data_IF_574259930816
#
_entry.id   IF_574259930816
#
_cell.length_a   1.000
_cell.length_b   1.000
_cell.length_c   1.000
_cell.angle_alpha   90.00
_cell.angle_beta   90.00
_cell.angle_gamma   90.00
#
_symmetry.space_group_name_H-M   'P 1'
#
loop_
_entity.id
_entity.type
_entity.pdbx_description
1 polymer ?
#
# COMPACT_ATOMS: atom_id res chain seq x y z
N UNK A 1 29.59 -12.08 31.73
CA UNK A 1 27.99 -11.41 31.64
C UNK A 1 27.98 -10.48 32.35
N UNK A 2 27.81 -9.12 31.93
CA UNK A 2 27.98 -8.16 32.66
C UNK A 2 26.93 -7.49 33.24
N UNK A 3 26.51 -7.88 34.31
CA UNK A 3 25.59 -7.62 35.35
C UNK A 3 25.37 -5.88 35.53
N UNK A 4 24.22 -4.92 35.01
CA UNK A 4 24.02 -3.99 35.29
C UNK A 4 24.94 -2.99 36.43
N UNK A 5 25.78 -1.80 36.18
CA UNK A 5 26.72 -1.13 36.94
C UNK A 5 25.57 -0.52 38.11
N UNK A 6 24.35 -0.25 37.97
CA UNK A 6 23.58 0.55 38.41
C UNK A 6 23.00 -0.66 39.50
N UNK A 7 22.84 0.63 40.96
CA UNK A 7 22.20 -0.58 41.78
C UNK A 7 20.73 -1.23 41.76
N UNK A 8 20.47 -2.54 41.93
CA UNK A 8 18.88 -2.97 41.67
C UNK A 8 18.70 -2.93 43.43
N UNK A 9 16.97 -2.37 43.47
CA UNK A 9 16.27 -2.61 44.97
C UNK A 9 15.85 -3.39 45.55
N UNK A 10 14.70 -4.27 43.58
CA UNK A 10 14.33 -5.85 44.26
C UNK A 10 14.15 -6.17 43.40
N UNK A 11 14.26 -7.57 42.98
CA UNK A 11 14.35 -8.58 42.37
C UNK A 11 12.54 -9.47 42.26
N UNK A 12 12.14 -9.41 41.35
CA UNK A 12 10.35 -10.10 41.36
C UNK A 12 10.76 -11.51 41.43
N UNK A 13 9.94 -12.36 40.99
CA UNK A 13 9.83 -13.78 41.61
C UNK A 13 9.67 -14.14 39.55
N UNK A 14 10.71 -15.13 39.56
CA UNK A 14 10.61 -15.81 38.19
C UNK A 14 9.27 -16.38 37.25
N UNK A 15 9.21 -16.11 36.19
CA UNK A 15 8.34 -16.33 35.21
C UNK A 15 8.66 -16.74 34.51
N UNK A 16 9.35 -18.33 34.54
CA UNK A 16 9.64 -19.16 33.24
C UNK A 16 10.78 -18.52 32.85
N UNK A 17 11.00 -17.76 31.47
CA UNK A 17 12.34 -17.37 31.31
C UNK A 17 12.44 -15.99 32.05
N UNK A 18 11.74 -14.93 32.11
CA UNK A 18 11.57 -13.61 32.62
C UNK A 18 12.04 -13.54 33.98
N UNK A 19 13.06 -12.95 33.93
CA UNK A 19 13.21 -12.13 35.30
C UNK A 19 13.06 -10.62 35.86
N UNK A 20 12.49 -10.22 36.76
CA UNK A 20 11.85 -8.42 36.59
C UNK A 20 12.78 -8.00 37.76
N UNK A 21 13.46 -6.62 37.88
CA UNK A 21 14.56 -5.97 38.54
C UNK A 21 13.73 -4.87 38.75
N UNK A 22 14.05 -4.33 39.56
CA UNK A 22 13.65 -2.59 40.24
C UNK A 22 14.94 -2.14 40.27
N UNK A 23 15.16 -1.05 39.77
CA UNK A 23 16.58 0.18 39.67
C UNK A 23 16.18 1.38 40.96
N UNK A 24 16.89 1.64 41.99
CA UNK A 24 17.20 2.82 42.55
C UNK A 24 16.29 3.66 42.15
N UNK A 25 17.44 4.17 40.52
CA UNK A 25 16.82 5.01 39.62
C UNK A 25 16.33 4.88 38.30
N UNK A 26 16.07 5.46 37.44
CA UNK A 26 15.38 5.24 35.60
C UNK A 26 16.77 4.81 34.99
N UNK A 27 16.53 3.83 34.26
CA UNK A 27 17.51 3.99 33.63
C UNK A 27 17.14 3.44 32.22
N UNK A 28 18.07 4.06 31.07
CA UNK A 28 17.78 4.19 29.83
C UNK A 28 17.78 2.64 28.95
N UNK A 29 17.38 2.48 28.39
CA UNK A 29 18.11 0.99 27.63
C UNK A 29 16.72 1.10 26.20
N UNK A 30 17.05 -0.14 25.41
CA UNK A 30 16.49 -0.51 24.00
C UNK A 30 15.87 -1.48 24.81
N UNK A 31 14.27 -1.69 24.46
CA UNK A 31 14.03 -2.94 24.38
C UNK A 31 14.19 -3.25 23.45
N UNK A 32 14.09 -5.21 23.88
CA UNK A 32 14.80 -6.08 22.95
C UNK A 32 13.51 -6.77 21.95
N UNK A 33 12.65 -6.55 22.94
CA UNK A 33 11.12 -7.21 21.90
C UNK A 33 10.44 -6.04 20.54
N UNK A 34 10.27 -4.53 21.29
CA UNK A 34 9.89 -3.75 20.88
C UNK A 34 10.73 -2.70 19.98
N UNK A 35 11.89 -2.87 20.29
CA UNK A 35 12.97 -1.85 19.30
C UNK A 35 12.93 -0.68 20.04
N UNK A 36 12.05 -0.12 21.03
CA UNK A 36 12.04 1.57 21.11
C UNK A 36 12.69 1.38 22.63
N UNK A 37 13.28 2.62 22.92
CA UNK A 37 14.22 3.18 23.47
C UNK A 37 13.42 3.60 24.71
N UNK A 38 13.41 3.29 26.02
CA UNK A 38 12.84 3.39 27.04
C UNK A 38 13.28 3.90 28.26
N UNK A 39 12.97 4.45 29.25
CA UNK A 39 13.69 5.46 30.25
C UNK A 39 12.73 4.98 31.75
N UNK A 40 13.27 3.96 32.40
CA UNK A 40 12.18 3.16 33.65
C UNK A 40 13.50 2.56 34.53
N UNK A 41 12.51 2.40 35.92
CA UNK A 41 12.86 1.71 36.86
C UNK A 41 13.06 0.32 36.82
N UNK A 42 11.59 0.06 36.20
CA UNK A 42 11.34 -1.64 36.06
C UNK A 42 12.17 -1.96 34.83
N UNK A 43 12.59 -3.00 34.49
CA UNK A 43 13.30 -3.69 33.15
C UNK A 43 13.43 -5.10 33.62
N UNK A 44 12.64 -6.18 32.25
CA UNK A 44 13.00 -7.23 32.77
C UNK A 44 13.98 -8.07 31.70
N UNK A 45 14.73 -9.05 32.43
CA UNK A 45 15.80 -9.88 31.50
C UNK A 45 14.81 -11.19 30.63
N UNK A 46 15.40 -11.66 29.45
CA UNK A 46 15.30 -13.16 28.95
C UNK A 46 16.74 -13.67 28.89
N UNK A 47 16.35 -15.12 29.58
CA UNK A 47 17.17 -16.33 29.62
C UNK A 47 18.22 -15.72 30.32
N UNK A 48 18.19 -14.64 31.19
CA UNK A 48 18.83 -14.51 31.88
C UNK A 48 20.01 -13.63 31.44
N UNK A 49 19.47 -13.44 30.25
CA UNK A 49 20.70 -12.28 29.09
C UNK A 49 20.84 -10.78 29.39
N UNK A 50 21.55 -10.03 29.99
CA UNK A 50 21.01 -8.47 30.08
C UNK A 50 21.42 -7.65 28.86
N UNK A 51 21.83 -8.03 28.03
CA UNK A 51 21.51 -8.01 26.16
C UNK A 51 19.72 -7.60 25.89
N UNK A 52 19.44 -8.72 26.45
CA UNK A 52 17.64 -8.94 26.30
C UNK A 52 16.60 -7.92 27.36
N UNK A 53 17.01 -6.89 27.13
CA UNK A 53 16.22 -5.94 28.36
C UNK A 53 14.98 -6.13 27.41
N UNK A 54 13.83 -5.89 28.65
CA UNK A 54 12.41 -6.13 27.99
C UNK A 54 11.27 -4.75 29.25
N UNK A 55 10.64 -3.98 28.06
CA UNK A 55 10.08 -3.15 29.29
C UNK A 55 8.77 -3.73 29.55
N UNK A 56 8.54 -2.77 30.57
CA UNK A 56 7.10 -3.12 31.36
C UNK A 56 6.10 -3.72 30.47
N UNK A 57 5.68 -2.75 29.69
CA UNK A 57 4.48 -3.24 28.94
C UNK A 57 5.31 -4.61 27.76
N UNK A 58 6.03 -4.40 27.47
CA UNK A 58 6.27 -5.66 26.73
C UNK A 58 5.94 -7.12 27.84
N UNK A 59 6.84 -6.99 28.95
CA UNK A 59 6.50 -7.85 30.00
C UNK A 59 5.12 -8.30 30.50
N UNK A 60 4.02 -7.31 30.43
CA UNK A 60 2.94 -7.49 31.07
C UNK A 60 2.34 -8.30 30.26
N UNK A 61 2.63 -8.11 28.65
CA UNK A 61 2.10 -8.84 27.45
C UNK A 61 2.72 -10.36 27.69
N UNK A 62 4.00 -10.44 27.81
CA UNK A 62 4.11 -11.73 27.81
C UNK A 62 3.95 -12.75 29.01
N UNK A 63 3.69 -12.48 29.88
CA UNK A 63 3.22 -12.58 30.90
C UNK A 63 1.63 -13.13 30.81
N UNK A 64 0.37 -12.25 30.51
CA UNK A 64 -0.68 -12.54 29.75
C UNK A 64 -0.78 -13.34 29.11
N UNK A 65 0.47 -14.30 27.69
CA UNK A 65 0.55 -14.87 27.62
C UNK A 65 1.01 -16.17 28.04
N UNK A 66 1.86 -16.36 28.99
CA UNK A 66 2.07 -17.33 29.65
C UNK A 66 1.07 -17.65 30.78
N UNK A 67 -0.11 -16.82 31.11
CA UNK A 67 -0.88 -17.11 32.19
C UNK A 67 -2.10 -18.23 31.03
N UNK A 68 -1.98 -17.75 29.80
CA UNK A 68 -3.09 -18.79 29.22
C UNK A 68 -2.67 -19.79 29.21
N UNK A 69 -1.23 -20.26 28.60
CA UNK A 69 -0.59 -21.21 28.30
C UNK A 69 -0.45 -22.02 29.32
N UNK A 70 0.00 -21.51 30.73
CA UNK A 70 0.18 -22.25 31.91
C UNK A 70 -1.10 -22.25 32.57
N UNK A 71 -2.10 -21.41 32.33
CA UNK A 71 -3.29 -22.16 32.86
C UNK A 71 -3.93 -23.96 32.64
N UNK A 72 -5.06 -24.29 34.03
CA UNK A 72 -5.40 -25.17 33.27
C UNK A 72 -6.90 -25.58 32.54
N UNK A 73 -6.97 -24.49 31.38
CA UNK A 73 -8.08 -24.54 30.59
C UNK A 73 -7.77 -25.56 29.54
N UNK A 74 -8.82 -25.66 29.02
CA UNK A 74 -9.12 -26.95 27.96
C UNK A 74 -8.42 -26.00 26.77
N UNK A 75 -7.70 -26.84 26.09
CA UNK A 75 -6.94 -26.68 24.71
C UNK A 75 -7.74 -25.73 23.61
N UNK A 76 -8.88 -25.42 23.88
CA UNK A 76 -9.90 -24.76 22.43
C UNK A 76 -9.97 -23.94 23.76
N UNK A 77 -10.18 -23.78 24.69
CA UNK A 77 -10.36 -22.22 25.43
C UNK A 77 -9.06 -21.37 25.56
N UNK A 78 -8.16 -22.47 26.12
CA UNK A 78 -6.73 -21.55 25.61
C UNK A 78 -6.44 -20.75 24.11
N UNK A 79 -7.06 -22.42 23.02
CA UNK A 79 -6.84 -21.29 21.62
C UNK A 79 -7.50 -19.86 21.47
N UNK A 80 -8.89 -20.19 21.75
CA UNK A 80 -9.39 -18.62 21.91
C UNK A 80 -9.29 -17.67 22.63
N UNK A 81 -8.30 -17.50 23.97
CA UNK A 81 -8.19 -16.24 24.66
C UNK A 81 -6.98 -16.11 24.36
N UNK A 82 -5.85 -16.55 23.16
CA UNK A 82 -4.89 -16.58 23.25
C UNK A 82 -5.21 -15.77 21.52
N UNK A 83 -6.28 -16.34 20.77
CA UNK A 83 -7.13 -15.33 19.60
C UNK A 83 -7.35 -14.22 20.07
N UNK A 84 -8.18 -14.39 20.88
CA UNK A 84 -8.50 -12.57 21.78
C UNK A 84 -7.56 -11.30 22.06
N UNK A 85 -6.33 -12.39 22.60
CA UNK A 85 -5.03 -11.34 22.68
C UNK A 85 -4.25 -11.18 21.69
N UNK A 86 -4.07 -12.06 20.52
CA UNK A 86 -3.43 -11.83 19.50
C UNK A 86 -4.17 -10.59 18.33
N UNK A 87 -5.70 -10.96 18.26
CA UNK A 87 -6.22 -9.98 18.05
C UNK A 87 -6.27 -8.15 17.83
N UNK A 88 -6.19 -8.27 19.51
CA UNK A 88 -6.20 -6.78 20.48
C UNK A 88 -4.89 -6.00 19.95
N UNK A 89 -4.10 -7.01 19.02
CA UNK A 89 -2.53 -5.96 18.71
C UNK A 89 -2.64 -5.96 17.26
N UNK A 90 -3.82 -6.72 16.84
CA UNK A 90 -3.75 -5.61 15.10
C UNK A 90 -4.75 -4.70 14.57
N UNK A 91 -4.45 -4.02 14.09
CA UNK A 91 -4.62 -2.57 13.92
C UNK A 91 -6.05 -3.01 13.15
N UNK A 92 -7.12 -2.47 12.98
CA UNK A 92 -8.70 -2.13 13.31
C UNK A 92 -8.54 -2.09 11.69
N UNK A 93 -8.26 -1.00 11.13
CA UNK A 93 -7.70 -0.30 10.17
C UNK A 93 -6.80 -1.45 8.92
N UNK A 94 -6.12 -2.30 9.49
CA UNK A 94 -5.60 -2.77 8.88
C UNK A 94 -6.70 -3.88 8.15
N UNK A 95 -7.24 -4.84 9.32
CA UNK A 95 -8.10 -5.84 9.34
C UNK A 95 -9.47 -5.46 8.38
N UNK A 96 -9.51 -4.19 8.27
CA UNK A 96 -10.60 -3.95 7.28
C UNK A 96 -10.40 -2.86 5.42
N UNK A 97 -9.13 -3.17 6.05
CA UNK A 97 -8.50 -2.86 4.25
C UNK A 97 -8.04 -4.07 4.25
N UNK A 98 -7.95 -4.96 4.49
CA UNK A 98 -7.54 -6.58 4.35
C UNK A 98 -8.80 -7.35 3.89
N UNK A 99 -9.62 -6.92 4.28
CA UNK A 99 -11.23 -7.36 4.45
C UNK A 99 -11.81 -6.66 2.81
N UNK A 100 -11.64 -5.62 2.92
CA UNK A 100 -12.15 -4.58 1.36
C UNK A 100 -11.48 -5.74 0.30
N UNK A 101 -9.87 -5.55 0.49
CA UNK A 101 -9.23 -6.54 -0.61
C UNK A 101 -9.41 -8.45 -0.89
N UNK A 102 -9.57 -8.76 0.03
CA UNK A 102 -10.13 -9.86 0.14
C UNK A 102 -11.07 -10.12 -0.81
N UNK A 103 -12.60 -9.45 -0.37
CA UNK A 103 -14.05 -8.61 -1.33
C UNK A 103 -14.06 -8.86 -2.41
N UNK A 104 -13.01 -7.71 -3.02
CA UNK A 104 -12.87 -7.05 -4.39
C UNK A 104 -12.16 -8.36 -5.03
N UNK A 105 -11.02 -9.10 -4.62
CA UNK A 105 -10.48 -9.79 -5.68
C UNK A 105 -11.49 -10.90 -5.70
N UNK A 106 -12.38 -11.49 -4.91
CA UNK A 106 -13.62 -12.59 -4.65
C UNK A 106 -14.40 -12.49 -5.85
N UNK A 107 -14.18 -10.38 -6.12
CA UNK A 107 -15.44 -10.52 -7.15
C UNK A 107 -14.80 -9.44 -8.13
N UNK A 108 -13.50 -9.66 -8.43
CA UNK A 108 -13.09 -8.96 -9.74
C UNK A 108 -13.78 -8.25 -10.83
N UNK A 109 -14.93 -9.54 -11.44
CA UNK A 109 -16.10 -9.06 -11.96
C UNK A 109 -16.63 -8.12 -12.13
N UNK A 110 -16.87 -7.44 -10.20
CA UNK A 110 -17.85 -6.78 -10.00
C UNK A 110 -17.59 -5.65 -9.90
N UNK A 111 -15.50 -5.78 -10.16
CA UNK A 111 -14.93 -4.22 -9.97
C UNK A 111 -13.87 -3.81 -10.57
N UNK A 112 -14.01 -4.06 -12.16
CA UNK A 112 -13.40 -4.19 -13.35
C UNK A 112 -14.61 -3.48 -14.47
N UNK A 113 -13.85 -2.23 -15.09
CA UNK A 113 -15.00 -2.14 -16.46
C UNK A 113 -14.75 -3.33 -17.36
N UNK A 114 -15.96 -3.13 -18.33
CA UNK A 114 -16.15 -4.35 -18.65
C UNK A 114 -14.81 -5.07 -20.13
N UNK A 115 -14.26 -3.19 -20.41
CA UNK A 115 -13.38 -2.72 -21.43
C UNK A 115 -11.59 -3.19 -20.71
N UNK A 116 -11.96 -3.31 -19.58
CA UNK A 116 -10.90 -3.53 -18.77
C UNK A 116 -10.49 -5.32 -18.47
N UNK A 117 -11.72 -6.37 -18.37
CA UNK A 117 -11.89 -7.66 -18.08
C UNK A 117 -11.64 -7.78 -19.22
N UNK A 118 -11.88 -7.18 -20.53
CA UNK A 118 -11.77 -7.74 -21.90
C UNK A 118 -10.17 -8.19 -22.21
N UNK A 119 -9.28 -6.89 -22.34
CA UNK A 119 -8.14 -6.89 -22.18
C UNK A 119 -7.11 -7.71 -21.16
N UNK A 120 -7.74 -7.98 -19.81
CA UNK A 120 -7.39 -8.72 -18.57
C UNK A 120 -6.99 -10.12 -19.93
N UNK A 121 -8.71 -10.35 -19.84
CA UNK A 121 -8.96 -11.88 -20.34
C UNK A 121 -8.09 -12.46 -22.03
N UNK A 122 -8.01 -11.05 -23.17
CA UNK A 122 -7.45 -11.37 -24.28
C UNK A 122 -5.92 -11.70 -23.52
N UNK A 123 -5.36 -10.79 -22.88
CA UNK A 123 -3.68 -11.17 -22.52
C UNK A 123 -3.42 -12.35 -22.00
N UNK A 124 -4.65 -13.25 -21.09
CA UNK A 124 -4.25 -14.16 -20.60
C UNK A 124 -4.90 -15.54 -21.75
N UNK A 125 -5.29 -15.17 -22.50
CA UNK A 125 -5.93 -15.78 -24.00
C UNK A 125 -4.27 -16.19 -24.85
N UNK A 126 -4.09 -15.42 -24.89
CA UNK A 126 -2.57 -14.71 -25.70
C UNK A 126 -1.57 -15.63 -24.82
N UNK A 127 -1.56 -15.52 -23.56
CA UNK A 127 -0.06 -16.10 -22.89
C UNK A 127 -0.68 -17.90 -23.24
N UNK A 128 -1.51 -17.91 -22.51
CA UNK A 128 -2.07 -19.66 -23.06
C UNK A 128 -1.50 -20.15 -24.09
N UNK A 129 -1.43 -19.47 -25.24
CA UNK A 129 -1.12 -19.22 -26.81
C UNK A 129 0.30 -19.65 -26.86
N UNK A 130 0.73 -18.63 -26.28
CA UNK A 130 2.29 -18.69 -26.13
C UNK A 130 3.13 -20.01 -25.71
N UNK A 131 2.50 -20.06 -24.51
CA UNK A 131 2.97 -21.27 -24.03
C UNK A 131 2.70 -22.60 -24.69
N UNK A 132 2.24 -22.79 -25.55
CA UNK A 132 2.90 -23.95 -26.22
C UNK A 132 3.56 -23.90 -27.28
N UNK A 133 4.22 -22.58 -27.51
CA UNK A 133 5.34 -22.38 -28.45
C UNK A 133 6.43 -21.59 -27.32
N UNK A 134 7.79 -22.49 -27.63
CA UNK A 134 8.68 -21.84 -26.50
C UNK A 134 9.56 -20.38 -26.75
N UNK A 135 9.73 -20.03 -28.70
CA UNK A 135 10.38 -19.26 -29.12
C UNK A 135 9.32 -18.34 -29.85
N UNK A 136 8.49 -17.71 -29.40
CA UNK A 136 7.33 -16.73 -29.46
C UNK A 136 7.84 -15.48 -28.49
N UNK A 137 7.38 -13.99 -28.74
CA UNK A 137 7.73 -13.16 -27.67
C UNK A 137 6.48 -12.92 -27.11
N UNK A 138 6.84 -12.40 -25.74
CA UNK A 138 5.48 -12.61 -25.09
C UNK A 138 5.14 -10.98 -24.75
N UNK A 139 5.42 -9.95 -25.77
CA UNK A 139 5.38 -8.57 -25.74
C UNK A 139 3.62 -8.46 -26.15
N UNK A 140 2.98 -9.00 -27.12
CA UNK A 140 1.47 -9.12 -27.11
C UNK A 140 0.79 -9.24 -25.94
N UNK A 141 0.89 -10.55 -25.04
CA UNK A 141 0.52 -10.68 -23.85
C UNK A 141 0.77 -9.68 -22.54
N UNK A 142 1.87 -8.72 -22.57
CA UNK A 142 2.23 -7.77 -21.49
C UNK A 142 1.73 -6.39 -22.08
N UNK A 143 1.07 -5.99 -23.25
CA UNK A 143 0.63 -5.25 -23.54
C UNK A 143 -1.05 -5.05 -23.12
N UNK A 144 -1.28 -6.17 -22.84
CA UNK A 144 -2.78 -6.66 -22.72
C UNK A 144 -2.97 -5.99 -21.63
N UNK A 145 -2.44 -6.48 -20.37
CA UNK A 145 -2.24 -6.22 -19.16
C UNK A 145 -2.17 -4.62 -18.62
N UNK A 146 -0.93 -3.66 -19.38
CA UNK A 146 -0.92 -2.74 -19.62
C UNK A 146 -1.63 -1.76 -19.98
N UNK A 147 -2.53 -2.14 -21.10
CA UNK A 147 -3.80 -1.35 -21.12
C UNK A 147 -4.89 -1.55 -20.37
N UNK A 148 -5.17 -2.89 -19.84
CA UNK A 148 -5.84 -3.34 -18.78
C UNK A 148 -5.92 -1.93 -18.08
N UNK A 149 -5.07 -1.62 -18.04
CA UNK A 149 -4.25 -1.16 -15.81
C UNK A 149 -4.81 0.13 -16.98
N UNK A 150 -4.51 0.55 -17.94
CA UNK A 150 -4.01 2.63 -18.03
C UNK A 150 -5.88 2.61 -18.45
N UNK A 151 -6.56 1.94 -19.14
CA UNK A 151 -7.65 2.18 -19.36
C UNK A 151 -8.78 2.10 -17.72
N UNK A 152 -8.53 1.21 -16.70
CA UNK A 152 -9.44 1.14 -15.80
C UNK A 152 -8.50 2.18 -14.96
N UNK A 153 -7.24 2.83 -14.92
CA UNK A 153 -6.62 4.28 -14.35
C UNK A 153 -7.81 5.65 -15.06
N UNK A 154 -8.07 5.40 -16.74
CA UNK A 154 -8.66 6.76 -16.96
C UNK A 154 -10.16 6.27 -16.65
N UNK A 155 -11.04 5.28 -16.50
CA UNK A 155 -11.94 4.95 -16.13
C UNK A 155 -12.29 5.54 -14.62
N UNK A 156 -11.05 5.02 -13.76
CA UNK A 156 -11.52 5.21 -12.26
C UNK A 156 -11.39 6.71 -11.39
N UNK A 157 -10.49 7.06 -12.14
CA UNK A 157 -9.27 8.34 -12.05
C UNK A 157 -9.40 9.41 -12.43
N UNK A 158 -9.74 9.36 -13.88
CA UNK A 158 -9.35 10.60 -14.46
C UNK A 158 -10.70 11.10 -15.38
N UNK A 159 -11.49 10.18 -15.68
CA UNK A 159 -12.90 10.21 -16.06
C UNK A 159 -13.64 11.20 -14.81
N UNK A 160 -13.68 10.71 -13.34
CA UNK A 160 -14.12 11.21 -12.04
C UNK A 160 -13.93 12.67 -11.87
N UNK A 161 -12.33 12.90 -12.40
CA UNK A 161 -11.83 13.63 -11.78
C UNK A 161 -12.37 15.11 -12.91
N UNK A 162 -12.04 14.56 -14.52
CA UNK A 162 -13.07 15.45 -15.21
C UNK A 162 -14.47 16.09 -15.00
N UNK A 163 -15.05 14.76 -14.46
CA UNK A 163 -16.49 15.15 -14.22
C UNK A 163 -16.58 15.80 -13.00
N UNK A 164 -15.74 15.64 -11.99
CA UNK A 164 -15.43 16.92 -11.27
C UNK A 164 -15.33 18.49 -11.32
N UNK A 165 -14.86 18.34 -12.15
CA UNK A 165 -14.11 20.09 -13.02
C UNK A 165 -14.40 20.28 -13.57
N UNK A 166 -16.15 19.72 -14.25
CA UNK A 166 -16.82 20.14 -15.12
C UNK A 166 -17.01 21.58 -15.40
N UNK A 167 -17.22 21.87 -13.88
CA UNK A 167 -17.94 23.05 -13.57
C UNK A 167 -17.18 24.58 -13.30
N UNK A 168 -15.21 24.41 -13.26
CA UNK A 168 -14.61 24.93 -12.87
C UNK A 168 -14.48 25.33 -14.38
N UNK A 169 -14.02 26.97 -13.90
CA UNK A 169 -13.10 27.59 -14.60
C UNK A 169 -11.67 27.74 -14.39
N UNK A 170 -10.55 26.70 -15.39
CA UNK A 170 -9.55 27.20 -15.04
C UNK A 170 -8.85 28.33 -16.11
N UNK A 171 -8.09 28.83 -15.20
CA UNK A 171 -6.63 29.66 -15.71
C UNK A 171 -6.17 29.37 -16.98
N UNK A 172 -6.00 30.38 -17.58
CA UNK A 172 -5.33 29.94 -19.62
C UNK A 172 -4.04 29.29 -19.16
N UNK A 173 -3.61 30.03 -18.08
CA UNK A 173 -1.81 28.97 -17.40
C UNK A 173 -1.97 27.75 -17.13
N UNK A 174 -2.95 27.56 -16.50
CA UNK A 174 -3.41 26.19 -16.09
C UNK A 174 -3.47 24.97 -17.22
N UNK A 175 -4.53 25.31 -18.55
CA UNK A 175 -4.24 25.06 -19.80
C UNK A 175 -2.89 24.49 -20.58
N UNK A 176 -2.23 26.40 -20.74
CA UNK A 176 -0.63 25.64 -21.44
C UNK A 176 0.19 25.47 -20.58
N UNK A 177 0.19 25.06 -19.91
CA UNK A 177 1.19 24.47 -18.86
C UNK A 177 1.62 23.21 -19.21
N UNK A 178 2.91 22.75 -19.43
CA UNK A 178 4.05 21.84 -19.98
C UNK A 178 3.56 20.79 -19.42
N UNK A 179 3.48 20.88 -17.82
CA UNK A 179 3.70 19.87 -16.63
C UNK A 179 2.35 19.07 -16.72
N UNK A 180 1.36 19.77 -16.84
CA UNK A 180 0.03 18.97 -16.51
C UNK A 180 -1.10 19.64 -17.27
N UNK A 181 -0.76 20.41 -18.09
CA UNK A 181 -1.73 21.33 -18.98
C UNK A 181 -2.62 20.31 -19.92
N UNK A 182 -2.59 19.74 -20.38
CA UNK A 182 -2.65 18.21 -21.35
C UNK A 182 -3.65 17.73 -20.10
N UNK A 183 -3.56 17.15 -19.18
CA UNK A 183 -4.57 16.82 -18.11
C UNK A 183 -5.67 17.93 -17.56
N UNK A 184 -5.40 18.98 -17.51
CA UNK A 184 -5.91 20.34 -17.19
C UNK A 184 -7.36 20.55 -18.63
N UNK A 185 -6.54 20.37 -19.90
CA UNK A 185 -7.54 20.73 -20.77
C UNK A 185 -8.04 19.70 -21.21
N UNK A 186 -7.79 18.36 -21.34
CA UNK A 186 -9.02 17.34 -21.06
C UNK A 186 -10.02 17.46 -19.85
N UNK A 187 -10.00 17.98 -18.47
CA UNK A 187 -10.82 17.99 -18.05
C UNK A 187 -11.89 19.16 -17.70
N UNK A 188 -11.17 20.65 -18.58
CA UNK A 188 -11.85 21.54 -18.73
C UNK A 188 -12.90 20.80 -19.59
N UNK A 189 -13.13 19.77 -20.78
CA UNK A 189 -14.10 19.74 -21.62
C UNK A 189 -14.05 19.81 -22.96
N UNK A 190 -12.37 20.57 -23.15
CA UNK A 190 -12.34 19.98 -24.63
C UNK A 190 -12.01 19.27 -25.08
N UNK A 191 -12.39 18.78 -26.39
CA UNK A 191 -12.68 17.62 -27.63
C UNK A 191 -11.13 16.90 -27.64
N UNK A 192 -10.38 16.48 -26.76
CA UNK A 192 -8.91 16.14 -27.20
C UNK A 192 -9.43 14.47 -26.29
N UNK A 193 -8.11 13.99 -27.27
CA UNK A 193 -7.88 12.48 -26.91
C UNK A 193 -7.56 11.98 -25.30
N UNK A 194 -7.84 11.08 -24.56
CA UNK A 194 -7.63 10.47 -23.22
C UNK A 194 -6.13 10.61 -23.17
N UNK A 195 -5.91 11.31 -21.72
CA UNK A 195 -4.42 11.34 -21.54
C UNK A 195 -3.87 9.38 -21.42
N UNK A 196 -2.73 9.43 -22.13
CA UNK A 196 -2.03 8.10 -22.15
C UNK A 196 -1.49 7.83 -20.40
N UNK A 197 -0.95 6.85 -20.47
CA UNK A 197 -0.50 6.82 -18.77
C UNK A 197 0.96 7.23 -18.78
N UNK A 198 1.45 7.77 -19.69
CA UNK A 198 2.82 9.10 -19.60
C UNK A 198 2.41 10.16 -18.74
N UNK A 199 1.43 10.47 -19.51
CA UNK A 199 0.72 11.76 -19.71
C UNK A 199 0.06 11.96 -17.75
N UNK A 200 -0.35 10.74 -17.15
CA UNK A 200 -0.98 10.95 -16.31
C UNK A 200 0.23 10.69 -15.14
N UNK A 201 1.28 9.97 -15.84
CA UNK A 201 1.90 9.81 -14.30
C UNK A 201 2.95 11.16 -14.12
N UNK A 202 3.74 11.97 -15.49
CA UNK A 202 4.05 13.46 -15.07
C UNK A 202 3.32 14.18 -14.85
N UNK A 203 2.04 14.79 -15.01
CA UNK A 203 1.28 15.66 -14.36
C UNK A 203 0.99 14.96 -12.35
N UNK A 204 0.97 13.57 -12.02
CA UNK A 204 1.13 13.16 -10.98
C UNK A 204 2.15 13.35 -10.02
N UNK A 205 3.79 13.51 -10.59
CA UNK A 205 4.54 13.69 -10.03
C UNK A 205 4.45 14.78 -10.06
N UNK A 206 4.57 15.77 -11.18
CA UNK A 206 4.38 17.46 -10.77
C UNK A 206 3.50 17.54 -9.83
N UNK A 207 2.16 16.90 -9.67
CA UNK A 207 1.12 17.32 -8.10
C UNK A 207 2.09 17.21 -6.78
N UNK A 208 2.67 15.50 -6.71
CA UNK A 208 3.26 15.27 -5.60
C UNK A 208 4.95 16.23 -5.66
N UNK A 209 5.63 16.62 -6.07
CA UNK A 209 6.56 16.99 -5.72
C UNK A 209 6.35 18.81 -5.81
N UNK A 210 5.29 19.56 -6.46
CA UNK A 210 5.19 20.74 -6.58
C UNK A 210 4.29 21.58 -5.42
N UNK A 211 4.80 22.04 -4.17
CA UNK A 211 3.89 22.27 -3.00
C UNK A 211 3.29 24.19 -3.69
N UNK A 212 4.15 24.62 -4.19
CA UNK A 212 4.21 25.90 -4.88
C UNK A 212 2.97 26.33 -5.82
N UNK A 213 3.20 25.34 -6.53
CA UNK A 213 2.26 25.00 -7.74
C UNK A 213 0.85 24.73 -7.31
N UNK A 214 0.47 23.99 -6.50
CA UNK A 214 -1.01 23.33 -5.56
C UNK A 214 -1.40 24.81 -4.97
N UNK A 215 -0.62 26.10 -4.54
CA UNK A 215 -1.49 27.22 -4.27
C UNK A 215 -1.97 28.55 -5.17
N UNK A 216 -1.30 27.97 -6.61
CA UNK A 216 -1.34 29.09 -7.19
C UNK A 216 -2.35 28.44 -8.60
N UNK A 217 -2.27 27.02 -8.76
CA UNK A 217 -3.25 26.48 -9.92
C UNK A 217 -4.23 26.34 -9.59
N UNK A 218 -5.57 26.89 -10.52
CA UNK A 218 -6.91 26.17 -9.81
C UNK A 218 -6.85 24.56 -10.17
N UNK A 219 -6.43 24.63 -11.15
CA UNK A 219 -6.65 23.22 -11.62
C UNK A 219 -6.33 22.13 -10.20
N UNK A 220 -4.79 22.59 -9.81
CA UNK A 220 -4.30 21.59 -8.61
C UNK A 220 -4.99 22.10 -7.82
N UNK A 221 -5.14 22.89 -7.13
CA UNK A 221 -6.25 23.31 -5.70
C UNK A 221 -7.65 23.21 -5.64
N UNK A 222 -8.15 23.24 -6.39
CA UNK A 222 -9.95 23.60 -6.39
C UNK A 222 -10.35 22.03 -7.27
N UNK A 223 -9.41 21.90 -8.31
CA UNK A 223 -9.81 20.47 -9.09
C UNK A 223 -9.20 19.36 -8.64
N UNK A 224 -8.19 19.16 -8.46
CA UNK A 224 -7.53 17.71 -7.84
C UNK A 224 -7.22 18.04 -6.79
N UNK A 225 -7.35 18.68 -6.21
CA UNK A 225 -7.38 18.56 -4.09
C UNK A 225 -8.88 18.37 -3.96
N UNK A 226 -9.81 19.26 -4.85
CA UNK A 226 -10.66 19.08 -4.20
C UNK A 226 -11.43 17.47 -4.34
N UNK A 227 -10.82 16.93 -5.54
CA UNK A 227 -11.49 15.91 -5.98
C UNK A 227 -11.21 14.71 -4.79
N UNK A 228 -9.46 14.76 -4.63
CA UNK A 228 -9.11 13.85 -3.68
C UNK A 228 -9.59 13.83 -2.48
N UNK A 229 -9.78 14.98 -1.66
CA UNK A 229 -10.73 15.27 -0.79
C UNK A 229 -11.76 14.45 -0.09
N UNK A 230 -12.45 14.03 -1.33
CA UNK A 230 -14.35 13.11 -1.41
C UNK A 230 -13.73 11.77 -1.72
N UNK A 231 -12.45 11.78 -1.53
CA UNK A 231 -11.65 9.89 -1.65
C UNK A 231 -11.32 9.51 -0.58
N UNK A 232 -11.90 8.69 0.29
CA UNK A 232 -11.11 8.36 1.91
C UNK A 232 -9.93 7.46 1.83
N UNK A 233 -9.53 6.88 1.26
CA UNK A 233 -7.93 6.45 0.61
C UNK A 233 -7.25 6.79 -0.29
N UNK A 234 -7.40 8.38 -1.11
CA UNK A 234 -6.79 9.22 -1.96
C UNK A 234 -5.09 9.10 -1.31
N UNK A 235 -4.75 9.08 -0.57
CA UNK A 235 -3.37 9.06 -0.55
C UNK A 235 -2.04 8.00 -0.91
N UNK A 236 -2.52 6.88 -1.12
CA UNK A 236 -1.93 6.27 -2.29
C UNK A 236 -1.75 7.00 -3.19
N UNK A 237 -2.85 7.65 -3.96
CA UNK A 237 -2.67 8.11 -5.58
C UNK A 237 -1.44 9.41 -5.33
N UNK A 238 -1.51 9.86 -4.56
CA UNK A 238 -0.48 11.54 -4.38
C UNK A 238 0.46 10.99 -3.68
N UNK A 239 0.94 9.73 -3.33
CA UNK A 239 2.39 9.27 -2.34
C UNK A 239 3.57 9.08 -3.35
N UNK A 240 4.60 9.11 -2.92
CA UNK A 240 5.12 8.90 -3.66
C UNK A 240 6.02 7.64 -4.21
N UNK A 241 5.49 7.06 -3.04
CA UNK A 241 5.68 5.19 -3.05
C UNK A 241 4.31 4.74 -3.69
N UNK A 242 3.47 5.71 -4.14
CA UNK A 242 2.01 5.36 -4.60
C UNK A 242 2.05 5.15 -5.98
N UNK A 243 0.82 5.60 -6.46
CA UNK A 243 0.14 5.62 -8.03
C UNK A 243 1.42 5.82 -8.71
N UNK A 244 2.10 6.83 -8.89
CA UNK A 244 3.16 6.88 -9.86
C UNK A 244 4.58 6.40 -9.82
N UNK A 245 4.81 6.04 -8.92
CA UNK A 245 5.83 4.75 -8.58
C UNK A 245 5.30 3.39 -9.44
N UNK A 246 4.27 3.13 -8.83
CA UNK A 246 3.28 1.52 -9.82
C UNK A 246 3.28 2.18 -11.49
N UNK A 247 3.22 3.21 -12.00
CA UNK A 247 2.89 3.88 -13.30
C UNK A 247 4.56 3.43 -13.92
N UNK A 248 5.12 4.28 -13.35
CA UNK A 248 6.86 4.47 -13.74
C UNK A 248 7.42 2.82 -13.70
N UNK A 249 7.37 1.87 -12.18
CA UNK A 249 7.32 0.64 -12.81
C UNK A 249 7.19 -0.05 -13.97
N UNK A 250 5.46 -0.30 -13.87
CA UNK A 250 4.55 -0.69 -14.99
C UNK A 250 5.31 -0.53 -16.38
N UNK A 251 5.64 0.89 -16.99
CA UNK A 251 6.15 1.46 -18.01
C UNK A 251 7.36 1.07 -18.40
N UNK A 252 8.44 1.43 -17.46
CA UNK A 252 9.86 1.14 -17.81
C UNK A 252 10.26 -0.01 -17.71
N UNK A 253 9.49 -1.50 -17.34
CA UNK A 253 10.06 -2.75 -16.95
C UNK A 253 8.64 -3.31 -17.76
N UNK A 254 8.57 -2.77 -18.22
CA UNK A 254 7.47 -4.04 -19.19
C UNK A 254 6.51 -3.21 -20.47
N UNK A 255 5.68 -2.00 -20.20
CA UNK A 255 4.91 -1.74 -21.50
C UNK A 255 6.06 -1.09 -22.57
N UNK A 256 7.01 -0.47 -22.21
CA UNK A 256 8.34 0.68 -23.29
C UNK A 256 9.10 -0.86 -24.01
N UNK A 257 9.55 -2.17 -23.03
CA UNK A 257 10.04 -2.97 -23.86
C UNK A 257 8.92 -3.77 -24.80
N UNK A 258 8.04 -3.74 -24.35
CA UNK A 258 7.46 -4.84 -24.86
C UNK A 258 6.43 -3.58 -26.30
N UNK A 259 6.60 -2.31 -26.57
CA UNK A 259 6.12 -1.28 -27.43
C UNK A 259 7.56 -1.16 -28.39
N UNK A 260 8.99 -1.74 -28.16
CA UNK A 260 9.85 -1.28 -29.19
C UNK A 260 10.91 -2.74 -29.04
N UNK A 261 11.80 -2.83 -29.08
CA UNK A 261 12.80 -3.80 -29.85
C UNK A 261 13.03 -4.76 -28.45
N UNK A 262 13.11 -4.38 -27.64
CA UNK A 262 13.19 -5.73 -26.72
C UNK A 262 12.37 -7.06 -26.72
N UNK A 263 12.78 -8.08 -26.57
CA UNK A 263 12.14 -9.63 -26.58
C UNK A 263 11.72 -9.65 -25.31
N UNK A 264 10.73 -10.43 -24.59
CA UNK A 264 10.02 -10.87 -23.96
C UNK A 264 10.03 -11.95 -23.80
N UNK A 265 9.72 -12.68 -22.02
CA UNK A 265 9.21 -14.10 -22.13
C UNK A 265 8.56 -13.82 -21.35
N UNK A 266 7.68 -15.50 -20.84
CA UNK A 266 6.77 -16.02 -19.79
C UNK A 266 7.01 -15.04 -18.34
N UNK A 267 8.35 -15.08 -18.25
CA UNK A 267 8.45 -14.71 -16.60
C UNK A 267 8.28 -12.94 -16.28
N UNK A 268 8.32 -12.37 -17.39
CA UNK A 268 8.19 -10.78 -17.62
C UNK A 268 6.97 -10.80 -17.45
N UNK A 269 6.07 -11.63 -18.27
CA UNK A 269 4.84 -11.19 -18.35
C UNK A 269 4.12 -11.99 -16.92
N UNK A 270 4.54 -12.96 -16.13
CA UNK A 270 4.27 -13.24 -14.95
C UNK A 270 4.74 -12.18 -13.70
N UNK A 271 5.27 -11.53 -14.16
CA UNK A 271 6.02 -10.60 -13.15
C UNK A 271 4.93 -9.09 -13.54
N UNK A 272 4.78 -8.91 -14.67
CA UNK A 272 3.93 -7.98 -14.94
C UNK A 272 2.35 -7.82 -14.58
N UNK A 273 1.77 -9.70 -14.65
CA UNK A 273 1.08 -9.71 -14.15
C UNK A 273 0.51 -9.73 -12.47
N UNK A 274 1.79 -9.74 -12.02
CA UNK A 274 1.51 -9.88 -10.29
C UNK A 274 1.61 -8.54 -10.23
N UNK A 275 2.42 -7.64 -10.76
CA UNK A 275 2.48 -6.54 -10.86
C UNK A 275 0.98 -5.65 -10.68
N UNK A 276 0.65 -6.03 -12.19
CA UNK A 276 -1.16 -5.13 -12.20
C UNK A 276 -1.97 -6.35 -11.44
N UNK A 277 -2.42 -7.49 -11.35
CA UNK A 277 -3.26 -7.93 -11.27
C UNK A 277 -2.91 -9.01 -10.05
N UNK A 278 -1.55 -8.84 -9.04
CA UNK A 278 -1.32 -9.67 -8.16
C UNK A 278 -2.24 -9.26 -6.95
N UNK A 279 -1.11 -9.97 -5.83
CA UNK A 279 -2.04 -9.65 -4.57
C UNK A 279 -2.15 -8.24 -3.87
N UNK A 280 -1.03 -7.70 -4.35
CA UNK A 280 -0.84 -6.23 -4.34
C UNK A 280 -0.45 -5.47 -5.87
N UNK A 281 -1.41 -5.88 -6.16
CA UNK A 281 -1.70 -5.35 -7.54
C UNK A 281 -1.99 -3.92 -7.54
N UNK A 282 -1.36 -3.10 -8.18
CA UNK A 282 -2.08 -1.49 -8.34
C UNK A 282 -3.06 -1.43 -8.77
N UNK A 283 -3.55 -2.41 -9.95
CA UNK A 283 -4.94 -1.84 -9.89
C UNK A 283 -6.57 -1.99 -9.01
N UNK A 284 -5.77 -3.38 -7.77
CA UNK A 284 -6.63 -3.16 -6.83
C UNK A 284 -6.49 -1.89 -5.98
N UNK A 285 -5.15 -1.59 -5.74
CA UNK A 285 -4.85 -0.32 -5.16
C UNK A 285 -5.16 1.05 -5.43
N UNK A 286 -5.29 1.20 -6.86
CA UNK A 286 -6.50 2.25 -7.99
C UNK A 286 -7.70 1.93 -7.23
N UNK A 287 -8.49 0.93 -7.26
CA UNK A 287 -9.86 0.56 -7.00
C UNK A 287 -10.01 1.26 -5.65
N UNK A 288 -9.49 0.48 -4.58
CA UNK A 288 -9.54 1.27 -3.03
C UNK A 288 -9.25 2.65 -3.30
N UNK A 289 -8.06 3.11 -3.80
CA UNK A 289 -7.71 5.07 -3.48
C UNK A 289 -9.38 5.16 -4.47
N UNK A 290 -9.86 5.05 -5.17
CA UNK A 290 -10.87 5.78 -5.83
C UNK A 290 -12.54 5.58 -5.77
N UNK A 291 -12.57 4.69 -4.33
CA UNK A 291 -13.80 4.25 -4.19
C UNK A 291 -14.24 5.80 -3.76
N UNK A 292 -15.59 6.11 -3.72
CA UNK A 292 -16.30 7.22 -3.61
C UNK A 292 -16.71 6.79 -1.96
N UNK A 293 -16.89 7.33 -1.06
CA UNK A 293 -18.10 7.48 0.02
C UNK A 293 -19.50 7.73 -1.04
N UNK A 294 -20.24 6.34 -0.57
CA UNK A 294 -21.76 6.42 -0.69
C UNK A 294 -21.81 7.45 0.18
N UNK A 295 -22.62 8.86 -0.20
CA UNK A 295 -23.07 9.80 0.55
C UNK A 295 -24.83 9.31 -0.10
#
# INVERSE_FOLDING_TARGET
MSTPLEKITKQYPKCGPLSQFRFDKSISFNCFRCGQTKTAKLITIYNDDWKKRICNGCYGYLLSIYDIKAGQLEIDDKIEKLIEVLIKHVDENQIKEQLARIKLKSNKVNFLTSTTMKFFATSEYVAQTLTKETNLDWSPAIIGLCKAFELELIERFINPLKEFCKDLDFQEDDIIDKDFGKIASYCSGKTIKSPELGVVNHFLTTAINSKDRFSKSTFLNVGLKGFLNKLPNHNWIIDKDGLSDGIVTLTSNYRNKAAHTDELNENDYLKCKNLVFGEKGIIWELIISSERRNI
#
